data_IF_433240428565
#
_entry.id   IF_433240428565
#
_cell.length_a   1.000
_cell.length_b   1.000
_cell.length_c   1.000
_cell.angle_alpha   90.00
_cell.angle_beta   90.00
_cell.angle_gamma   90.00
#
_symmetry.space_group_name_H-M   'P 1'
#
loop_
_entity.id
_entity.type
_entity.pdbx_description
1 polymer ?
#
# COMPACT_ATOMS: atom_id res chain seq x y z
N UNK A 1 9.75 12.91 12.14
CA UNK A 1 7.97 12.68 12.37
C UNK A 1 8.50 10.79 12.01
N UNK A 2 7.69 10.21 13.03
CA UNK A 2 6.92 8.88 12.78
C UNK A 2 6.14 8.78 11.68
N UNK A 3 6.89 7.80 10.48
CA UNK A 3 5.64 7.81 9.16
C UNK A 3 4.54 7.32 9.60
N UNK A 4 3.45 7.95 9.02
CA UNK A 4 2.09 7.28 9.03
C UNK A 4 1.75 5.58 9.04
N UNK A 5 2.55 5.59 8.40
CA UNK A 5 2.56 3.56 8.01
C UNK A 5 3.03 3.15 9.91
N UNK A 6 4.01 3.51 10.02
CA UNK A 6 4.38 3.43 11.66
C UNK A 6 2.96 3.47 12.71
N UNK A 7 3.03 4.62 12.41
CA UNK A 7 1.37 5.36 13.46
C UNK A 7 0.41 3.82 13.25
N UNK A 8 0.71 3.66 11.69
CA UNK A 8 -0.68 2.00 11.39
C UNK A 8 -0.55 1.24 11.48
N UNK A 9 0.79 0.62 11.93
CA UNK A 9 1.12 -0.37 12.18
C UNK A 9 0.43 -0.64 13.60
N UNK A 10 0.87 0.23 14.92
CA UNK A 10 1.14 0.12 16.00
C UNK A 10 -0.51 0.45 16.21
N UNK A 11 -1.22 0.72 15.78
CA UNK A 11 -2.81 0.69 15.54
C UNK A 11 -3.18 -0.40 15.41
N UNK A 12 -2.94 -1.09 14.50
CA UNK A 12 -2.96 -2.65 13.99
C UNK A 12 -2.98 -3.83 15.36
N UNK A 13 -1.43 -3.43 15.67
CA UNK A 13 -1.46 -4.32 17.17
C UNK A 13 -2.13 -3.74 18.56
N UNK A 14 -2.62 -2.51 18.74
CA UNK A 14 -3.11 -2.24 19.81
C UNK A 14 -4.90 -2.70 19.17
N UNK A 15 -5.27 -2.61 18.32
CA UNK A 15 -7.03 -3.14 17.65
C UNK A 15 -6.85 -4.56 18.36
N UNK A 16 -5.48 -5.37 18.19
CA UNK A 16 -5.29 -7.19 18.04
C UNK A 16 -5.73 -7.42 19.25
N UNK A 17 -4.81 -6.51 20.00
CA UNK A 17 -5.18 -6.89 21.63
C UNK A 17 -6.20 -6.83 22.35
N UNK A 18 -6.70 -5.38 21.76
CA UNK A 18 -8.62 -4.63 22.10
C UNK A 18 -9.27 -5.92 21.83
N UNK A 19 -9.16 -6.90 20.88
CA UNK A 19 -9.57 -7.74 20.39
C UNK A 19 -10.01 -8.82 21.23
N UNK A 20 -8.26 -9.09 21.93
CA UNK A 20 -8.31 -10.43 22.87
C UNK A 20 -9.14 -9.57 24.39
N UNK A 21 -9.44 -8.46 24.71
CA UNK A 21 -10.23 -7.90 25.97
C UNK A 21 -11.57 -8.17 25.72
N UNK A 22 -12.14 -8.18 24.44
CA UNK A 22 -13.33 -8.45 24.48
C UNK A 22 -13.86 -10.07 24.10
N UNK A 23 -12.72 -10.41 23.73
CA UNK A 23 -12.68 -12.55 23.73
C UNK A 23 -12.75 -12.47 25.51
N UNK A 24 -12.10 -11.63 26.30
CA UNK A 24 -11.70 -12.17 27.39
C UNK A 24 -12.75 -11.76 28.18
N UNK A 25 -13.62 -11.03 27.66
CA UNK A 25 -15.28 -10.34 28.12
C UNK A 25 -16.35 -10.84 27.99
N UNK A 26 -16.27 -12.06 27.10
CA UNK A 26 -17.47 -12.54 26.46
C UNK A 26 -18.49 -11.92 25.54
N UNK A 27 -17.75 -11.09 24.96
CA UNK A 27 -17.92 -9.85 23.53
C UNK A 27 -18.01 -10.05 22.64
N UNK A 28 -18.34 -11.34 22.22
CA UNK A 28 -17.84 -11.66 20.58
C UNK A 28 -18.20 -11.24 19.56
N UNK A 29 -18.97 -10.01 19.19
CA UNK A 29 -19.74 -9.24 18.21
C UNK A 29 -18.50 -7.57 18.24
N UNK A 30 -18.34 -7.28 19.46
CA UNK A 30 -17.11 -6.34 19.97
C UNK A 30 -15.88 -6.95 19.22
N UNK A 31 -15.36 -8.30 19.60
CA UNK A 31 -14.42 -8.73 19.34
C UNK A 31 -14.25 -9.12 17.23
N UNK A 32 -15.14 -9.44 16.97
CA UNK A 32 -15.19 -9.73 15.12
C UNK A 32 -15.07 -8.11 15.35
N UNK A 33 -15.70 -7.03 15.42
CA UNK A 33 -15.71 -5.62 14.59
C UNK A 33 -13.91 -5.37 14.47
N UNK A 34 -13.81 -5.30 15.66
CA UNK A 34 -12.18 -5.46 15.55
C UNK A 34 -11.41 -6.04 14.88
N UNK A 35 -11.84 -7.23 15.04
CA UNK A 35 -10.81 -7.82 14.05
C UNK A 35 -11.21 -8.01 12.34
N UNK A 36 -12.49 -7.79 12.13
CA UNK A 36 -12.44 -6.88 10.24
C UNK A 36 -12.16 -5.91 10.64
N UNK A 37 -11.90 -4.48 11.22
CA UNK A 37 -11.74 -3.55 11.37
C UNK A 37 -9.66 -3.59 11.00
N UNK A 38 -9.57 -4.57 11.80
CA UNK A 38 -7.59 -5.35 11.64
C UNK A 38 -7.64 -5.15 9.96
N UNK A 39 -8.49 -6.61 9.98
CA UNK A 39 -7.84 -7.05 8.14
C UNK A 39 -8.09 -6.25 7.54
N UNK A 40 -9.33 -5.27 7.22
CA UNK A 40 -9.35 -4.40 6.05
C UNK A 40 -8.19 -3.59 6.03
N UNK A 41 -7.98 -2.62 7.43
CA UNK A 41 -6.95 -2.18 7.31
C UNK A 41 -5.51 -2.69 7.29
N UNK A 42 -4.85 -3.80 7.50
CA UNK A 42 -3.76 -4.42 6.67
C UNK A 42 -3.76 -4.89 5.40
N UNK A 43 -4.67 -5.22 4.86
CA UNK A 43 -5.19 -5.39 3.56
C UNK A 43 -4.93 -3.90 2.51
N UNK A 44 -5.27 -2.98 3.37
CA UNK A 44 -4.90 -1.51 2.85
C UNK A 44 -3.43 -0.93 2.75
N UNK A 45 -2.83 -1.63 3.69
CA UNK A 45 -1.05 -1.05 3.79
C UNK A 45 -0.88 -2.19 3.20
N UNK A 46 -0.77 -3.63 3.10
CA UNK A 46 0.22 -4.61 2.28
C UNK A 46 -0.27 -3.63 0.60
N UNK A 47 -1.87 -3.43 0.28
CA UNK A 47 -2.04 -2.81 -1.20
C UNK A 47 -1.14 -1.72 -0.89
N UNK A 48 -1.09 -0.89 0.04
CA UNK A 48 -0.40 0.34 -0.57
C UNK A 48 1.25 0.41 -0.13
N UNK A 49 1.80 -0.87 0.29
CA UNK A 49 3.67 -1.62 0.13
C UNK A 49 3.47 -1.90 -1.36
N UNK A 50 2.85 -2.97 -1.78
CA UNK A 50 2.76 -3.78 -3.25
C UNK A 50 2.69 -2.52 -4.21
N UNK A 51 2.28 -1.46 -4.24
CA UNK A 51 1.94 0.14 -4.97
C UNK A 51 2.64 0.93 -5.08
N UNK A 52 3.72 0.98 -3.61
CA UNK A 52 4.65 1.65 -3.62
C UNK A 52 6.06 0.64 -3.90
N UNK A 53 5.68 -0.59 -4.83
CA UNK A 53 6.97 -1.52 -4.92
C UNK A 53 7.12 -1.88 -6.30
N UNK A 54 5.64 -1.67 -7.25
CA UNK A 54 5.29 -1.99 -8.46
C UNK A 54 5.17 -0.32 -9.07
N UNK A 55 5.59 -0.03 -10.34
CA UNK A 55 7.28 0.53 -9.90
C UNK A 55 7.35 2.26 -10.49
N UNK A 56 8.31 2.45 -10.69
CA UNK A 56 9.00 3.35 -11.10
C UNK A 56 9.37 2.76 -12.18
N UNK A 57 9.33 1.58 -12.71
CA UNK A 57 10.06 1.10 -13.99
C UNK A 57 8.82 1.51 -14.81
N UNK A 58 7.62 2.05 -14.85
CA UNK A 58 7.34 2.85 -15.92
C UNK A 58 7.40 3.79 -16.47
N UNK A 59 7.80 4.80 -15.33
CA UNK A 59 9.05 6.03 -16.01
C UNK A 59 9.52 5.42 -16.70
N UNK A 60 10.67 4.72 -16.29
CA UNK A 60 12.05 4.15 -16.98
C UNK A 60 11.56 3.67 -18.58
N UNK A 61 10.49 2.79 -18.51
CA UNK A 61 10.08 2.32 -19.23
C UNK A 61 9.54 2.85 -20.52
N UNK A 62 8.51 4.56 -19.91
CA UNK A 62 7.93 5.20 -20.88
C UNK A 62 9.47 6.50 -21.26
N UNK A 63 10.18 6.91 -20.52
CA UNK A 63 11.40 7.54 -21.02
C UNK A 63 11.97 7.13 -22.27
N UNK A 64 12.12 5.60 -22.07
CA UNK A 64 13.01 4.81 -23.34
C UNK A 64 12.21 5.03 -24.58
N UNK A 65 10.82 5.03 -25.27
CA UNK A 65 10.54 4.72 -25.59
C UNK A 65 9.59 6.21 -26.46
N UNK A 66 10.20 7.09 -26.25
CA UNK A 66 10.12 8.23 -26.33
C UNK A 66 11.46 9.10 -26.60
N UNK A 67 12.53 8.62 -25.88
CA UNK A 67 13.85 8.85 -26.93
C UNK A 67 14.02 7.81 -28.11
N UNK A 68 13.63 6.66 -28.16
CA UNK A 68 13.58 6.11 -29.45
C UNK A 68 12.42 7.07 -30.74
N UNK A 69 12.08 7.34 -30.23
CA UNK A 69 10.86 8.20 -31.68
C UNK A 69 11.40 9.20 -31.82
N UNK A 70 12.27 10.20 -31.27
CA UNK A 70 12.87 11.54 -31.02
C UNK A 70 13.99 11.20 -32.20
N UNK A 71 14.27 10.22 -32.02
CA UNK A 71 15.45 10.00 -33.25
C UNK A 71 15.83 9.47 -34.61
N UNK A 72 14.18 9.34 -34.88
CA UNK A 72 13.49 8.66 -36.30
C UNK A 72 12.97 9.84 -37.46
N UNK A 73 13.30 11.25 -37.16
CA UNK A 73 12.29 11.93 -37.30
C UNK A 73 13.81 12.73 -37.36
N UNK A 74 14.36 12.07 -38.07
CA UNK A 74 15.75 13.78 -39.51
C UNK A 74 15.21 13.61 -40.65
N UNK A 75 15.34 14.49 -41.38
CA UNK A 75 14.36 14.67 -42.43
C UNK A 75 15.65 13.84 -43.72
N UNK A 76 15.57 13.30 -44.59
CA UNK A 76 15.98 13.19 -45.91
C UNK A 76 16.38 14.32 -46.62
N UNK A 77 17.40 14.67 -46.92
CA UNK A 77 17.52 15.43 -48.38
C UNK A 77 16.84 16.74 -48.66
N UNK A 78 17.08 17.32 -49.62
CA UNK A 78 18.83 18.04 -49.79
C UNK A 78 18.68 19.55 -50.48
#
# INVERSE_FOLDING_TARGET
MPSLICDLEDLLASWKAEARTFDACDMPASALAFRDCHRRLSALLDEHACHTTAPTAELAAQSSVTRLQARDIAPLGS
#
